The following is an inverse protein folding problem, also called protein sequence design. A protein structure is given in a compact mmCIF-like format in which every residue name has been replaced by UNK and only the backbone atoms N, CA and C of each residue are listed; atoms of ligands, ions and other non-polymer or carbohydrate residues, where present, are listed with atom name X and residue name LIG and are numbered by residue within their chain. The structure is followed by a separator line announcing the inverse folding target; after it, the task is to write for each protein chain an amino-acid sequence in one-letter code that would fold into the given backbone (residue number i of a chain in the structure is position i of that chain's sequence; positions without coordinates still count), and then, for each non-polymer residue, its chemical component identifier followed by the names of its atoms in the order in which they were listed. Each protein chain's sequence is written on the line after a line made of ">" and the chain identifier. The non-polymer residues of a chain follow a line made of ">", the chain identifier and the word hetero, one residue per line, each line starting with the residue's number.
data_IF_677689987144
#
_entry.id   IF_677689987144
#
_cell.length_a   1.000
_cell.length_b   1.000
_cell.length_c   1.000
_cell.angle_alpha   90.00
_cell.angle_beta   90.00
_cell.angle_gamma   90.00
#
_symmetry.space_group_name_H-M   'P 1'
#
loop_
_entity.id
_entity.type
_entity.pdbx_description
1 polymer ?
#
# COMPACT_ATOMS: atom_id res chain seq x y z
N UNK A 1 2.79 -19.45 10.79
CA UNK A 1 2.08 -18.63 10.72
C UNK A 1 3.27 -17.86 12.42
N UNK A 2 1.88 -18.10 13.20
CA UNK A 2 2.32 -17.81 14.62
C UNK A 2 3.36 -17.88 15.20
N UNK A 3 3.72 -18.88 15.28
CA UNK A 3 5.15 -19.28 15.72
C UNK A 3 6.17 -18.37 14.84
N UNK A 4 6.66 -17.90 13.88
CA UNK A 4 7.30 -17.21 13.25
C UNK A 4 7.07 -15.56 13.20
N UNK A 5 5.56 -15.09 14.11
CA UNK A 5 5.32 -14.07 14.80
C UNK A 5 6.46 -14.24 15.91
N UNK A 6 6.18 -14.83 17.11
CA UNK A 6 6.39 -14.85 18.05
C UNK A 6 8.05 -15.20 18.18
N UNK A 7 8.77 -15.61 17.08
CA UNK A 7 10.06 -15.92 17.18
C UNK A 7 10.49 -14.89 16.71
N UNK A 8 10.16 -13.61 15.27
CA UNK A 8 10.47 -12.51 15.43
C UNK A 8 10.59 -11.85 16.77
N UNK A 9 9.47 -12.33 17.08
CA UNK A 9 8.91 -10.66 18.23
C UNK A 9 10.26 -11.11 19.55
N UNK A 10 10.32 -12.18 19.90
CA UNK A 10 11.38 -12.85 20.70
C UNK A 10 12.98 -12.27 20.38
N UNK A 11 13.46 -12.21 19.30
CA UNK A 11 14.42 -11.95 18.63
C UNK A 11 14.77 -10.58 18.85
N UNK A 12 13.22 -9.50 18.46
CA UNK A 12 13.28 -8.30 18.78
C UNK A 12 13.58 -7.83 19.91
N UNK A 13 12.22 -8.07 20.77
CA UNK A 13 12.50 -7.68 22.03
C UNK A 13 12.91 -8.40 23.42
N UNK A 14 13.60 -9.47 23.27
CA UNK A 14 13.87 -10.24 23.96
C UNK A 14 12.82 -10.80 25.12
N UNK A 15 11.57 -10.55 24.72
CA UNK A 15 10.57 -11.28 25.43
C UNK A 15 9.32 -12.12 24.59
N UNK A 16 8.34 -12.55 25.39
CA UNK A 16 7.59 -13.36 24.52
C UNK A 16 5.79 -12.28 24.05
N UNK A 17 5.34 -12.34 23.44
CA UNK A 17 4.14 -11.19 23.76
C UNK A 17 2.90 -11.65 24.45
N UNK A 18 2.82 -10.60 24.74
CA UNK A 18 1.65 -11.24 25.99
C UNK A 18 0.47 -11.66 25.15
N UNK A 19 0.14 -10.93 23.45
CA UNK A 19 -0.70 -11.30 22.73
C UNK A 19 -0.52 -11.25 21.67
N UNK A 20 -1.56 -11.80 20.47
CA UNK A 20 -1.19 -12.29 19.02
C UNK A 20 -2.89 -12.05 18.42
N UNK A 21 -2.91 -10.74 18.13
CA UNK A 21 -4.79 -10.41 17.54
C UNK A 21 -4.41 -10.35 16.07
N UNK A 22 -5.28 -11.33 15.16
CA UNK A 22 -5.48 -11.63 14.12
C UNK A 22 -6.38 -9.80 13.70
N UNK A 23 -5.99 -9.42 13.03
CA UNK A 23 -6.95 -8.00 12.16
C UNK A 23 -7.64 -8.92 10.87
N UNK A 24 -8.87 -7.82 10.60
CA UNK A 24 -9.35 -8.41 9.25
C UNK A 24 -8.71 -7.83 8.21
N UNK A 25 -8.92 -9.16 7.03
CA UNK A 25 -8.06 -8.78 6.24
C UNK A 25 -8.94 -7.55 4.86
N UNK A 26 -8.48 -6.85 4.30
CA UNK A 26 -8.94 -5.88 3.50
C UNK A 26 -8.67 -5.99 2.15
N UNK A 27 -8.90 -6.73 1.35
CA UNK A 27 -8.54 -6.69 -0.25
C UNK A 27 -7.10 -7.19 -0.82
N UNK A 28 -6.50 -7.75 0.34
CA UNK A 28 -5.34 -7.98 0.52
C UNK A 28 -4.72 -9.37 0.47
N UNK A 29 -4.21 -10.02 0.02
CA UNK A 29 -3.68 -11.47 0.66
C UNK A 29 -2.84 -11.31 1.86
N UNK A 30 -2.33 -10.37 1.99
CA UNK A 30 -1.88 -10.13 3.27
C UNK A 30 -2.04 -10.42 4.51
N UNK A 31 -1.66 -10.91 5.10
CA UNK A 31 -2.70 -11.06 6.85
C UNK A 31 -1.82 -10.26 7.96
N UNK A 32 -2.26 -9.32 8.97
CA UNK A 32 -2.24 -8.41 9.47
C UNK A 32 -2.68 -9.17 11.29
N UNK A 33 -1.66 -9.11 12.01
CA UNK A 33 -1.95 -9.36 13.45
C UNK A 33 -1.43 -7.72 14.21
N UNK A 34 -1.94 -8.04 15.44
CA UNK A 34 -1.41 -6.90 16.47
C UNK A 34 -0.94 -7.67 17.49
N UNK A 35 0.53 -7.25 17.51
CA UNK A 35 1.02 -7.86 18.72
C UNK A 35 0.94 -7.25 20.26
N UNK A 36 0.37 -7.96 20.87
CA UNK A 36 0.62 -6.75 22.23
C UNK A 36 1.85 -7.08 23.11
N UNK A 37 2.48 -5.92 23.65
CA UNK A 37 3.24 -6.33 24.84
C UNK A 37 3.19 -5.54 26.04
N UNK A 38 4.00 -5.56 27.13
CA UNK A 38 2.95 -5.28 28.09
C UNK A 38 3.05 -3.79 28.32
N UNK A 39 3.58 -2.72 27.76
CA UNK A 39 3.86 -1.50 27.69
C UNK A 39 2.98 -0.86 25.81
N UNK A 40 3.52 -1.56 24.79
CA UNK A 40 3.59 -1.41 23.34
C UNK A 40 2.39 -2.29 22.66
N UNK A 41 2.24 -1.89 21.78
CA UNK A 41 1.77 -3.04 20.25
C UNK A 41 2.86 -2.70 19.09
N UNK A 42 2.67 -3.61 18.42
CA UNK A 42 3.29 -3.82 17.03
C UNK A 42 1.93 -4.63 15.96
N UNK A 43 2.42 -3.78 14.72
CA UNK A 43 1.53 -4.38 13.73
C UNK A 43 2.31 -5.68 13.22
N UNK A 44 2.07 -7.15 12.89
CA UNK A 44 2.87 -7.93 12.01
C UNK A 44 2.39 -8.04 11.24
N UNK A 45 3.15 -8.19 10.24
CA UNK A 45 2.31 -8.41 8.79
C UNK A 45 2.91 -9.48 8.31
N UNK A 46 2.11 -10.74 7.28
CA UNK A 46 2.47 -11.87 6.41
C UNK A 46 1.97 -11.82 5.39
N UNK A 47 3.37 -12.19 4.38
CA UNK A 47 2.85 -12.12 2.98
C UNK A 47 3.70 -13.04 2.53
N UNK A 48 3.17 -14.42 1.30
CA UNK A 48 3.96 -15.13 0.69
C UNK A 48 4.73 -14.93 -0.11
N UNK A 49 4.65 -13.40 -0.70
CA UNK A 49 5.30 -12.56 -2.27
C UNK A 49 6.54 -11.92 -1.15
N UNK A 50 6.87 -12.62 -1.53
CA UNK A 50 8.58 -12.15 -1.12
C UNK A 50 9.36 -11.12 -1.64
N UNK A 51 8.56 -11.00 -3.04
CA UNK A 51 9.52 -9.18 -3.79
C UNK A 51 8.10 -8.07 -3.12
N UNK A 52 7.28 -8.57 -3.25
CA UNK A 52 6.28 -7.24 -2.35
C UNK A 52 6.27 -6.75 -1.37
N UNK A 53 6.70 -8.09 -0.25
CA UNK A 53 7.35 -7.85 0.85
C UNK A 53 8.52 -6.53 0.98
N UNK A 54 9.59 -7.41 -0.02
CA UNK A 54 11.02 -6.09 -0.08
C UNK A 54 10.76 -4.77 -0.62
N UNK A 55 9.72 -5.08 -1.48
CA UNK A 55 9.54 -3.87 -2.02
C UNK A 55 8.83 -2.38 -1.22
N UNK A 56 7.31 -3.24 -0.42
CA UNK A 56 6.92 -2.33 0.63
C UNK A 56 8.02 -1.89 2.35
N UNK A 57 8.57 -3.20 2.15
CA UNK A 57 9.90 -2.88 3.75
C UNK A 57 11.03 -1.79 3.21
N UNK A 58 11.56 -1.56 1.65
CA UNK A 58 12.09 -0.90 1.25
C UNK A 58 11.81 0.10 0.99
N UNK A 59 10.74 0.30 0.44
CA UNK A 59 10.23 1.98 0.22
C UNK A 59 9.30 2.61 1.30
N UNK A 60 9.17 1.65 2.90
CA UNK A 60 8.64 2.44 3.84
C UNK A 60 9.79 3.00 4.17
N UNK A 61 10.87 2.73 4.54
CA UNK A 61 12.16 2.88 5.03
C UNK A 61 12.77 4.18 4.10
N UNK A 62 12.82 4.26 2.69
CA UNK A 62 12.89 5.73 1.90
C UNK A 62 12.12 6.64 2.37
N UNK A 63 10.83 6.12 2.19
CA UNK A 63 9.90 7.38 2.58
C UNK A 63 9.83 8.05 4.20
N UNK A 64 10.29 7.17 4.94
CA UNK A 64 10.22 7.30 6.61
C UNK A 64 11.86 8.65 6.26
N UNK A 65 13.02 8.34 5.92
CA UNK A 65 13.76 8.92 5.86
C UNK A 65 14.02 9.66 5.14
N UNK A 66 12.61 9.85 4.17
CA UNK A 66 12.31 11.79 3.53
C UNK A 66 11.34 12.24 4.42
N UNK A 67 10.90 11.89 5.59
CA UNK A 67 10.17 12.67 6.41
C UNK A 67 8.90 12.60 6.11
N UNK A 68 8.88 11.37 5.66
CA UNK A 68 6.97 11.25 5.10
C UNK A 68 6.07 10.46 6.51
N UNK A 69 5.42 10.55 6.51
CA UNK A 69 4.60 9.75 7.68
C UNK A 69 3.84 8.51 6.99
N UNK A 70 5.18 7.70 6.99
CA UNK A 70 4.25 6.18 6.63
C UNK A 70 5.02 5.70 8.30
N UNK A 71 4.75 4.11 8.19
CA UNK A 71 4.70 3.44 9.56
C UNK A 71 6.15 3.05 9.24
N UNK A 72 6.85 2.98 10.83
CA UNK A 72 7.85 2.72 10.81
C UNK A 72 8.63 1.01 10.66
N UNK A 73 9.43 0.89 10.04
CA UNK A 73 9.81 -0.68 9.91
C UNK A 73 10.66 -1.17 11.17
N UNK A 74 10.22 -1.79 11.64
CA UNK A 74 10.38 -1.92 13.40
C UNK A 74 11.81 -3.50 13.11
N UNK A 75 10.89 -4.75 12.57
CA UNK A 75 12.02 -5.80 12.28
C UNK A 75 11.49 -6.46 10.99
N UNK A 76 12.47 -7.53 10.58
CA UNK A 76 12.06 -8.17 8.89
C UNK A 76 12.50 -9.53 9.23
N UNK A 77 11.88 -10.51 8.65
CA UNK A 77 12.25 -12.00 8.94
C UNK A 77 11.81 -11.97 6.91
N UNK A 78 11.93 -11.41 5.90
CA UNK A 78 11.94 -11.74 4.41
C UNK A 78 11.84 -12.82 3.98
N UNK A 79 12.43 -13.91 4.56
CA UNK A 79 12.90 -15.24 4.41
C UNK A 79 11.35 -16.06 4.58
N UNK A 80 10.70 -15.56 5.89
CA UNK A 80 9.88 -16.25 6.48
C UNK A 80 8.34 -15.29 6.09
N UNK A 81 8.47 -14.47 4.99
CA UNK A 81 7.69 -13.60 4.72
C UNK A 81 6.98 -12.67 5.50
N UNK A 82 7.85 -12.55 7.39
CA UNK A 82 7.39 -11.94 8.06
C UNK A 82 7.82 -10.91 8.35
N UNK A 83 7.34 -9.18 8.63
CA UNK A 83 7.72 -8.21 8.93
C UNK A 83 6.96 -7.02 10.05
N UNK A 84 7.88 -6.69 10.78
CA UNK A 84 6.47 -5.58 12.01
C UNK A 84 6.92 -4.13 11.54
N UNK A 85 5.62 -3.50 12.13
CA UNK A 85 6.06 -2.21 11.24
C UNK A 85 5.16 -1.44 12.78
N UNK A 86 4.57 -0.11 12.95
CA UNK A 86 4.08 0.93 13.74
C UNK A 86 2.72 0.53 13.86
N UNK A 87 2.31 0.14 15.07
CA UNK A 87 0.70 0.06 14.57
C UNK A 87 0.02 1.69 15.30
N UNK A 88 -0.41 1.97 14.18
CA UNK A 88 -1.08 3.05 13.63
C UNK A 88 -2.21 3.26 14.92
N UNK A 89 -2.99 2.19 14.87
CA UNK A 89 -3.88 2.23 15.38
C UNK A 89 -5.03 1.63 14.68
N UNK A 90 -6.36 1.95 14.92
CA UNK A 90 -7.84 0.99 14.34
C UNK A 90 -8.44 2.31 13.70
N UNK A 91 -8.69 3.15 13.87
CA UNK A 91 -9.84 4.55 13.02
C UNK A 91 -9.15 4.97 11.67
N UNK A 92 -9.37 4.58 11.20
CA UNK A 92 -9.34 5.10 9.25
C UNK A 92 -9.87 6.26 8.76
N UNK A 93 -9.28 6.86 7.89
CA UNK A 93 -9.80 7.75 7.19
C UNK A 93 -11.44 8.06 6.85
N UNK A 94 -11.84 6.64 6.65
CA UNK A 94 -13.06 6.44 6.00
C UNK A 94 -13.73 6.60 7.58
N UNK A 95 -13.62 6.35 8.62
CA UNK A 95 -14.59 5.64 9.79
C UNK A 95 -14.37 7.50 10.64
N UNK A 96 -13.26 8.14 10.27
CA UNK A 96 -13.64 9.34 10.81
C UNK A 96 -14.21 10.01 9.93
N UNK A 97 -14.77 10.39 8.88
CA UNK A 97 -15.11 10.72 7.71
C UNK A 97 -16.66 10.41 8.41
N UNK A 98 -17.25 9.08 8.53
CA UNK A 98 -18.65 9.22 9.38
C UNK A 98 -18.86 9.74 10.58
N UNK A 99 -18.06 10.41 10.70
CA UNK A 99 -18.23 11.14 12.33
C UNK A 99 -18.06 12.23 12.25
N UNK A 100 -17.47 13.03 11.46
CA UNK A 100 -17.14 14.09 11.03
C UNK A 100 -17.60 15.27 10.91
N UNK A 101 -18.12 16.49 11.36
CA UNK A 101 -18.38 17.49 10.85
C UNK A 101 -18.02 18.28 9.11
N UNK A 102 -18.70 18.75 8.39
CA UNK A 102 -18.37 19.13 7.39
C UNK A 102 -16.54 20.24 7.42
N UNK A 103 -16.33 20.75 8.09
CA UNK A 103 -15.49 21.94 8.64
C UNK A 103 -14.11 20.44 8.56
N UNK A 104 -14.44 19.96 9.51
CA UNK A 104 -13.22 19.10 9.68
C UNK A 104 -13.13 17.78 8.70
N UNK A 105 -13.52 17.93 7.82
CA UNK A 105 -14.00 16.85 6.49
C UNK A 105 -13.42 17.58 5.47
N UNK A 106 -13.33 18.95 5.18
CA UNK A 106 -12.61 20.04 4.87
C UNK A 106 -10.93 20.81 5.18
N UNK A 107 -11.11 20.30 6.39
CA UNK A 107 -10.00 20.38 7.29
C UNK A 107 -8.71 18.76 6.76
N UNK A 108 -9.53 18.23 6.78
CA UNK A 108 -8.79 16.66 6.70
C UNK A 108 -7.88 16.43 5.12
N UNK A 109 -9.19 16.92 4.57
CA UNK A 109 -9.28 16.62 3.01
C UNK A 109 -7.98 18.01 2.64
N UNK A 110 -8.14 19.18 3.10
CA UNK A 110 -6.90 20.00 2.73
C UNK A 110 -5.76 19.69 3.36
N UNK A 111 -5.28 19.22 4.66
CA UNK A 111 -4.23 18.45 5.36
C UNK A 111 -3.69 17.64 3.55
N UNK A 112 -4.40 16.30 3.43
CA UNK A 112 -4.20 15.68 2.93
C UNK A 112 -3.94 15.99 1.34
N UNK A 113 -4.76 16.87 0.75
CA UNK A 113 -4.09 17.38 -0.71
C UNK A 113 -3.17 18.29 -0.33
N UNK A 114 -2.73 18.86 0.89
CA UNK A 114 -1.23 19.51 1.16
C UNK A 114 0.04 18.24 0.61
N UNK A 115 -0.09 17.16 1.09
CA UNK A 115 0.91 16.18 1.52
C UNK A 115 1.37 15.89 -0.25
N UNK A 116 0.17 15.88 -1.17
CA UNK A 116 0.72 15.45 -2.68
C UNK A 116 1.98 15.66 -3.33
N UNK A 117 1.73 17.05 -3.29
CA UNK A 117 3.22 17.54 -3.56
C UNK A 117 4.55 16.76 -3.29
N UNK A 118 4.35 16.83 -1.50
CA UNK A 118 5.47 16.72 -0.90
C UNK A 118 6.40 15.03 -1.82
N UNK A 119 5.18 14.25 -1.49
CA UNK A 119 5.00 12.79 -2.45
C UNK A 119 5.45 12.91 -3.48
N UNK A 120 4.84 13.10 -4.71
CA UNK A 120 5.09 13.15 -5.83
C UNK A 120 6.46 13.61 -6.66
N UNK A 121 6.87 14.77 -6.11
CA UNK A 121 7.75 15.21 -6.51
C UNK A 121 8.93 15.13 -5.08
N UNK A 122 8.76 15.51 -3.97
CA UNK A 122 10.06 15.87 -3.40
C UNK A 122 10.51 14.80 -2.64
N UNK A 123 9.29 13.62 -2.27
CA UNK A 123 9.77 12.08 -2.20
C UNK A 123 10.83 11.58 -3.19
N UNK A 124 10.41 11.52 -4.67
CA UNK A 124 11.41 10.98 -5.96
C UNK A 124 12.40 11.39 -5.73
N UNK A 125 12.98 12.45 -5.36
CA UNK A 125 14.38 12.96 -5.79
C UNK A 125 15.44 12.27 -4.73
N UNK A 126 16.16 10.93 -6.06
CA UNK A 126 17.44 10.20 -5.27
C UNK A 126 16.18 8.71 -5.15
N UNK A 127 15.16 8.60 -5.18
CA UNK A 127 14.67 7.55 -4.47
C UNK A 127 15.09 6.18 -5.71
N UNK A 128 15.18 5.12 -4.70
CA UNK A 128 15.66 3.82 -5.06
C UNK A 128 14.35 3.36 -5.46
N UNK A 129 14.14 3.03 -6.90
CA UNK A 129 12.77 2.23 -7.53
C UNK A 129 13.84 0.49 -7.93
N UNK A 130 15.15 -0.15 -7.10
CA UNK A 130 15.35 -1.29 -7.73
C UNK A 130 14.37 -2.67 -6.87
N UNK A 131 13.84 -2.01 -5.89
CA UNK A 131 12.83 -2.71 -5.25
C UNK A 131 11.59 -2.69 -5.60
N UNK A 132 11.15 -1.92 -6.69
CA UNK A 132 9.94 -1.78 -6.95
C UNK A 132 9.14 -3.01 -7.73
N UNK A 133 7.79 -3.13 -7.10
CA UNK A 133 7.08 -4.81 -7.49
C UNK A 133 5.54 -3.86 -7.44
N UNK A 134 4.83 -4.43 -8.52
CA UNK A 134 5.12 -5.79 -9.79
C UNK A 134 6.41 -4.93 -10.78
N UNK A 135 5.94 -3.84 -10.78
CA UNK A 135 7.38 -2.87 -11.93
C UNK A 135 7.45 -1.61 -11.22
N UNK A 136 8.81 -0.93 -12.08
CA UNK A 136 9.26 0.17 -11.85
C UNK A 136 8.60 1.59 -12.17
N UNK A 137 7.88 1.44 -13.26
CA UNK A 137 7.14 2.44 -14.27
C UNK A 137 5.50 2.14 -14.22
N UNK A 138 4.57 3.18 -14.18
CA UNK A 138 3.39 2.96 -14.85
C UNK A 138 3.66 2.91 -16.40
N UNK A 139 4.01 1.93 -17.13
CA UNK A 139 3.92 2.00 -18.42
C UNK A 139 2.68 1.57 -19.22
N UNK A 140 2.86 1.49 -20.34
CA UNK A 140 1.71 0.67 -21.43
C UNK A 140 1.17 -0.46 -20.87
N UNK A 141 2.13 -1.49 -20.33
CA UNK A 141 1.35 -2.34 -20.05
C UNK A 141 1.20 -2.56 -18.31
N UNK A 142 1.01 -1.59 -17.40
CA UNK A 142 0.30 -1.33 -16.13
C UNK A 142 -1.09 -0.90 -16.66
N UNK A 143 -0.95 0.57 -17.55
CA UNK A 143 -2.34 1.15 -17.96
C UNK A 143 -3.12 -0.43 -18.40
N UNK A 144 -2.60 -1.44 -19.42
CA UNK A 144 -3.45 -2.16 -19.94
C UNK A 144 -3.66 -3.13 -19.02
N UNK A 145 -3.04 -3.84 -17.90
CA UNK A 145 -3.20 -4.25 -16.79
C UNK A 145 -4.81 -3.92 -16.36
N UNK A 146 -4.70 -2.45 -16.21
CA UNK A 146 -5.78 -2.08 -15.29
C UNK A 146 -7.11 -1.84 -15.93
N UNK A 147 -6.99 -1.27 -17.25
CA UNK A 147 -7.83 -1.70 -18.29
C UNK A 147 -8.77 -2.89 -18.16
N UNK A 148 -8.00 -4.29 -18.54
CA UNK A 148 -8.34 -5.29 -18.32
C UNK A 148 -9.04 -5.77 -17.09
N UNK A 149 -8.67 -5.58 -16.12
CA UNK A 149 -8.81 -5.01 -14.59
C UNK A 149 -10.61 -4.87 -14.53
N UNK A 150 -10.50 -3.75 -15.03
CA UNK A 150 -12.39 -2.88 -15.53
C UNK A 150 -12.81 -3.42 -16.49
N UNK A 151 -12.54 -4.30 -17.89
CA UNK A 151 -13.44 -5.55 -18.19
C UNK A 151 -13.76 -6.62 -17.76
N UNK A 152 -12.68 -6.77 -17.42
CA UNK A 152 -13.15 -8.04 -16.54
C UNK A 152 -13.67 -8.38 -15.22
N UNK A 153 -13.33 -7.42 -14.32
CA UNK A 153 -13.93 -7.17 -13.05
C UNK A 153 -15.06 -6.65 -12.95
N UNK A 154 -15.23 -5.58 -13.73
CA UNK A 154 -16.17 -4.77 -13.68
C UNK A 154 -17.40 -5.05 -14.78
N UNK A 155 -17.27 -4.62 -16.32
CA UNK A 155 -17.78 -4.94 -17.42
C UNK A 155 -18.52 -6.20 -17.16
N UNK A 156 -17.63 -7.08 -17.05
CA UNK A 156 -18.43 -8.60 -17.54
C UNK A 156 -18.75 -9.19 -16.28
N UNK A 157 -18.24 -8.80 -15.30
CA UNK A 157 -19.08 -9.31 -13.89
C UNK A 157 -20.23 -8.55 -13.43
N UNK A 158 -20.47 -7.32 -13.82
CA UNK A 158 -21.50 -6.58 -14.00
C UNK A 158 -22.98 -6.95 -15.03
N UNK A 159 -22.27 -8.20 -15.96
CA UNK A 159 -22.82 -7.62 -17.09
C UNK A 159 -23.54 -6.89 -17.91
N UNK A 160 -22.75 -6.13 -17.67
CA UNK A 160 -22.95 -4.76 -18.69
C UNK A 160 -22.06 -5.00 -19.93
N UNK A 161 -23.28 -4.94 -21.47
CA UNK A 161 -23.11 -5.45 -22.45
C UNK A 161 -21.83 -4.61 -23.11
N UNK A 162 -20.83 -4.50 -24.34
CA UNK A 162 -20.32 -3.81 -24.61
C UNK A 162 -19.97 -4.29 -26.19
N UNK A 163 -19.74 -3.87 -27.05
CA UNK A 163 -19.06 -4.07 -28.02
C UNK A 163 -16.67 -4.14 -27.83
N UNK A 164 -16.65 -5.65 -28.17
CA UNK A 164 -15.22 -6.27 -27.59
C UNK A 164 -13.87 -5.09 -28.53
N UNK A 165 -14.58 -5.24 -30.10
CA UNK A 165 -13.78 -4.70 -31.05
C UNK A 165 -13.47 -2.95 -30.44
N UNK A 166 -14.43 -2.55 -30.51
CA UNK A 166 -14.78 -0.14 -29.96
C UNK A 166 -13.89 -0.78 -28.45
N UNK A 167 -14.74 -1.34 -27.49
CA UNK A 167 -13.97 -1.41 -26.42
C UNK A 167 -12.32 -1.45 -26.40
N UNK A 168 -11.72 -2.48 -27.17
CA UNK A 168 -10.62 -2.17 -27.19
C UNK A 168 -9.34 -1.12 -27.73
N UNK A 169 -10.31 -0.68 -29.25
CA UNK A 169 -10.09 0.47 -29.83
C UNK A 169 -9.99 1.94 -28.98
N UNK A 170 -11.30 2.03 -27.99
CA UNK A 170 -10.89 2.83 -26.72
C UNK A 170 -10.05 2.81 -25.89
N UNK A 171 -9.87 1.57 -25.37
CA UNK A 171 -8.46 1.43 -24.34
C UNK A 171 -7.43 1.51 -25.20
N UNK A 172 -6.71 1.67 -26.55
CA UNK A 172 -5.66 1.66 -27.13
C UNK A 172 -5.40 3.58 -27.58
N UNK A 173 -7.05 4.30 -27.20
CA UNK A 173 -6.83 5.82 -27.68
C UNK A 173 -6.43 6.12 -26.05
N UNK A 174 -7.37 5.77 -25.49
CA UNK A 174 -7.21 5.69 -23.59
C UNK A 174 -5.47 5.86 -23.22
N UNK A 175 -4.80 4.29 -23.74
CA UNK A 175 -3.77 4.28 -23.31
C UNK A 175 -2.20 5.20 -23.79
N UNK A 176 -2.82 5.30 -25.14
CA UNK A 176 -1.68 6.52 -26.07
C UNK A 176 -1.94 7.97 -25.52
N UNK A 177 -2.99 8.68 -25.49
CA UNK A 177 -3.02 9.62 -24.24
C UNK A 177 -2.69 9.70 -22.89
N UNK A 178 -2.42 8.65 -21.75
CA UNK A 178 -1.84 8.75 -21.35
C UNK A 178 -0.63 8.60 -20.96
N UNK A 179 0.04 7.77 -22.41
CA UNK A 179 1.48 7.70 -22.45
C UNK A 179 2.20 8.95 -22.96
N UNK A 180 1.40 10.17 -23.44
CA UNK A 180 2.14 11.31 -23.81
C UNK A 180 1.93 12.31 -22.68
N UNK A 181 1.87 11.65 -21.42
CA UNK A 181 2.09 12.63 -20.23
C UNK A 181 3.91 12.79 -19.65
N UNK A 182 4.37 13.46 -19.16
CA UNK A 182 5.63 13.43 -18.18
C UNK A 182 5.21 12.11 -16.93
N UNK A 183 6.18 11.48 -17.43
CA UNK A 183 6.02 10.38 -16.11
C UNK A 183 7.03 10.08 -15.11
N UNK A 184 7.81 11.15 -14.58
CA UNK A 184 9.17 11.51 -13.99
C UNK A 184 8.13 11.79 -12.49
N UNK A 185 7.31 11.47 -12.15
CA UNK A 185 6.98 11.98 -10.99
C UNK A 185 6.35 10.58 -9.96
N UNK A 186 6.67 10.75 -8.64
CA UNK A 186 6.00 9.04 -8.04
C UNK A 186 4.83 9.22 -8.42
N UNK A 187 3.99 7.75 -8.36
CA UNK A 187 2.72 7.90 -9.23
C UNK A 187 2.35 6.65 -7.41
N UNK A 188 1.52 7.85 -6.85
CA UNK A 188 0.77 6.93 -4.98
C UNK A 188 -0.80 7.14 -5.94
N UNK A 189 -0.97 5.07 -6.30
CA UNK A 189 -1.85 4.83 -6.68
C UNK A 189 -3.21 5.01 -5.87
N UNK A 190 -3.76 4.53 -4.50
CA UNK A 190 -4.68 4.49 -3.58
C UNK A 190 -4.15 5.66 -2.53
N UNK A 191 -4.27 6.89 -3.14
CA UNK A 191 -3.84 8.24 -1.73
C UNK A 191 -5.23 8.72 -1.03
#
# INVERSE_FOLDING_TARGET
>A
MENLIKDLFYKTYGVQPSNIIPLSAHGSARRYFRILSATDSVLATYNEDKKENIAFVDYAKQLKQRGLNVPEIIAVDLDNGVYFQEDLGDETLFDFLQKADENQIRDIYTKIVKLLPRWQVEATRGFDYTNAYPRKQFDAQSIQWDLNYFKYYFLKLAEIPFDEEGLEEDFSVLKSYLLDTNCTYFLYRDF
#
